data_IF_905912979609
#
_entry.id   IF_905912979609
#
_cell.length_a   1.000
_cell.length_b   1.000
_cell.length_c   1.000
_cell.angle_alpha   90.00
_cell.angle_beta   90.00
_cell.angle_gamma   90.00
#
_symmetry.space_group_name_H-M   'P 1'
#
loop_
_entity.id
_entity.type
_entity.pdbx_description
1 polymer ?
#
# COMPACT_ATOMS: atom_id res chain seq x y z
N UNK A 1 16.14 -33.64 -13.51
CA UNK A 1 14.82 -33.27 -14.61
C UNK A 1 13.60 -33.78 -13.96
N UNK A 2 13.37 -34.05 -12.67
CA UNK A 2 11.98 -34.48 -12.36
C UNK A 2 11.38 -33.56 -11.78
N UNK A 3 12.01 -32.99 -10.89
CA UNK A 3 11.92 -31.54 -9.80
C UNK A 3 12.26 -30.68 -10.09
N UNK A 4 12.19 -30.42 -11.64
CA UNK A 4 12.29 -28.97 -12.18
C UNK A 4 10.79 -28.43 -13.03
N UNK A 5 10.45 -30.14 -13.52
CA UNK A 5 9.14 -30.23 -14.52
C UNK A 5 8.16 -30.22 -13.11
N UNK A 6 7.80 -30.76 -12.11
CA UNK A 6 7.03 -30.73 -11.42
C UNK A 6 6.72 -28.95 -9.99
N UNK A 7 8.09 -28.60 -10.59
CA UNK A 7 7.91 -27.21 -9.69
C UNK A 7 7.39 -26.04 -10.75
N UNK A 8 7.59 -26.36 -12.29
CA UNK A 8 6.89 -25.73 -13.38
C UNK A 8 5.52 -25.68 -13.34
N UNK A 9 5.06 -26.77 -13.41
CA UNK A 9 3.57 -27.69 -13.50
C UNK A 9 3.01 -26.89 -12.08
N UNK A 10 3.58 -26.72 -11.07
CA UNK A 10 2.63 -26.40 -9.67
C UNK A 10 2.43 -25.03 -10.03
N UNK A 11 3.09 -24.21 -10.39
CA UNK A 11 3.47 -22.77 -10.64
C UNK A 11 2.13 -22.55 -12.05
N UNK A 12 2.48 -22.99 -12.84
CA UNK A 12 1.33 -23.13 -14.13
C UNK A 12 -0.25 -23.44 -13.73
N UNK A 13 -0.05 -24.68 -12.77
CA UNK A 13 -1.62 -24.49 -12.49
C UNK A 13 -1.72 -23.67 -11.47
N UNK A 14 -1.08 -23.56 -10.60
CA UNK A 14 -1.63 -22.33 -9.75
C UNK A 14 -2.06 -21.16 -9.89
N UNK A 15 -1.02 -20.68 -11.38
CA UNK A 15 -1.46 -19.05 -12.15
C UNK A 15 -2.82 -19.30 -12.95
N UNK A 16 -2.75 -20.33 -13.17
CA UNK A 16 -4.00 -20.81 -14.00
C UNK A 16 -5.76 -21.04 -13.37
N UNK A 17 -5.77 -21.45 -12.39
CA UNK A 17 -6.81 -21.33 -11.07
C UNK A 17 -7.02 -20.18 -10.62
N UNK A 18 -5.50 -19.09 -9.82
CA UNK A 18 -5.79 -17.94 -9.89
C UNK A 18 -6.65 -16.80 -10.91
N UNK A 19 -6.04 -17.37 -12.73
CA UNK A 19 -6.65 -16.25 -13.07
C UNK A 19 -7.77 -16.55 -13.19
N UNK A 20 -8.49 -17.64 -12.93
CA UNK A 20 -9.65 -17.97 -13.43
C UNK A 20 -10.75 -17.68 -11.74
N UNK A 21 -9.68 -17.63 -10.57
CA UNK A 21 -10.40 -17.03 -9.56
C UNK A 21 -10.73 -15.38 -9.76
N UNK A 22 -9.64 -15.15 -9.99
CA UNK A 22 -9.43 -13.42 -9.51
C UNK A 22 -9.67 -12.45 -10.81
N UNK A 23 -9.85 -13.20 -12.12
CA UNK A 23 -9.55 -12.75 -13.26
C UNK A 23 -8.22 -12.00 -13.56
N UNK A 24 -8.37 -10.59 -14.35
CA UNK A 24 -7.09 -9.87 -14.80
C UNK A 24 -6.17 -9.04 -14.01
N UNK A 25 -5.07 -9.41 -13.88
CA UNK A 25 -3.87 -8.32 -12.99
C UNK A 25 -4.60 -6.48 -12.75
N UNK A 26 -4.71 -6.54 -11.88
CA UNK A 26 -4.99 -5.33 -11.29
C UNK A 26 -4.23 -3.96 -10.71
N UNK A 27 -4.52 -3.41 -11.31
CA UNK A 27 -3.54 -2.02 -11.19
C UNK A 27 -4.34 -0.79 -10.26
N UNK A 28 -3.83 -0.12 -9.05
CA UNK A 28 -3.87 0.62 -7.96
C UNK A 28 -2.71 1.57 -8.04
N UNK A 29 -2.95 3.24 -7.34
CA UNK A 29 -2.39 4.35 -7.43
C UNK A 29 -2.92 3.97 -5.59
N UNK A 30 -1.35 4.01 -4.92
CA UNK A 30 -1.28 4.56 -3.50
C UNK A 30 -0.82 5.85 -3.23
N UNK A 31 -1.09 6.77 -2.47
CA UNK A 31 -1.17 8.37 -1.98
C UNK A 31 -0.33 8.34 -0.88
N UNK A 32 0.28 8.50 -0.87
CA UNK A 32 1.31 9.25 0.84
C UNK A 32 0.98 10.03 1.34
N UNK A 33 0.76 11.67 0.13
CA UNK A 33 0.68 12.79 -0.27
C UNK A 33 2.16 13.44 0.46
N UNK A 34 3.23 12.51 0.04
CA UNK A 34 4.43 13.26 0.20
C UNK A 34 4.85 14.54 -0.20
N UNK A 35 5.36 15.58 0.71
CA UNK A 35 5.76 16.81 0.07
C UNK A 35 6.77 17.45 0.24
N UNK A 36 7.28 18.04 -0.53
CA UNK A 36 8.88 18.63 -0.38
C UNK A 36 8.88 20.19 -0.13
N UNK A 37 7.75 21.17 -0.18
CA UNK A 37 7.39 21.56 -0.37
C UNK A 37 6.36 21.80 1.34
N UNK A 38 6.69 22.50 2.25
CA UNK A 38 5.69 21.61 3.97
C UNK A 38 5.38 23.21 4.01
N UNK A 39 5.32 24.32 3.28
CA UNK A 39 3.79 25.53 3.31
C UNK A 39 2.84 25.39 3.15
N UNK A 40 1.73 26.05 3.48
CA UNK A 40 0.51 25.45 3.52
C UNK A 40 -0.08 25.60 1.74
N UNK A 41 0.67 26.34 1.00
CA UNK A 41 0.21 26.56 -0.01
C UNK A 41 1.08 25.16 -0.62
N UNK A 42 2.29 24.68 -0.73
CA UNK A 42 2.40 23.54 -1.28
C UNK A 42 2.29 22.45 -0.44
N UNK A 43 1.59 22.28 0.57
CA UNK A 43 0.79 20.99 0.96
C UNK A 43 -0.53 20.97 0.11
N UNK A 44 -1.52 22.32 0.16
CA UNK A 44 -2.43 22.31 -0.50
C UNK A 44 -2.46 22.11 -2.05
N UNK A 45 -1.43 21.90 -2.61
CA UNK A 45 -1.38 22.00 -3.95
C UNK A 45 -0.81 20.48 -4.32
N UNK A 46 -0.07 19.86 -3.49
CA UNK A 46 -0.22 18.28 -3.19
C UNK A 46 -1.28 17.54 -3.33
N UNK A 47 -2.20 18.01 -1.99
CA UNK A 47 -3.56 17.67 -1.84
C UNK A 47 -4.26 17.51 -3.31
N UNK A 48 -4.44 18.57 -3.74
CA UNK A 48 -5.60 18.65 -4.64
C UNK A 48 -4.83 18.16 -5.73
N UNK A 49 -3.42 17.70 -6.11
CA UNK A 49 -2.67 17.32 -7.42
C UNK A 49 -3.12 15.60 -7.27
N UNK A 50 -2.99 15.29 -5.59
CA UNK A 50 -3.47 13.82 -5.59
C UNK A 50 -5.31 13.32 -6.35
N UNK A 51 -5.90 14.41 -5.65
CA UNK A 51 -7.32 14.74 -6.07
C UNK A 51 -7.43 14.40 -7.81
N UNK A 52 -6.41 15.04 -8.59
CA UNK A 52 -6.92 15.06 -10.02
C UNK A 52 -5.88 13.70 -10.75
N UNK A 53 -5.01 13.60 -9.51
CA UNK A 53 -4.34 11.89 -10.10
C UNK A 53 -5.48 10.54 -10.16
N UNK A 54 -6.26 10.81 -9.09
CA UNK A 54 -7.21 9.61 -8.57
C UNK A 54 -8.39 10.05 -9.85
N UNK A 55 -8.63 11.27 -9.68
CA UNK A 55 -9.90 11.51 -10.85
C UNK A 55 -9.63 10.80 -12.18
N UNK A 56 -8.32 11.12 -12.65
CA UNK A 56 -7.65 10.70 -13.72
C UNK A 56 -7.25 9.37 -14.03
N UNK A 57 -6.86 8.33 -12.67
CA UNK A 57 -6.41 7.09 -13.02
C UNK A 57 -7.92 6.35 -12.97
N UNK A 58 -9.33 6.87 -12.68
CA UNK A 58 -10.51 6.10 -13.06
C UNK A 58 -10.54 6.35 -14.64
N UNK A 59 -10.37 7.62 -15.10
CA UNK A 59 -10.67 7.94 -17.02
C UNK A 59 -9.68 6.80 -17.60
N UNK A 60 -8.70 6.35 -17.26
CA UNK A 60 -7.50 5.17 -17.72
C UNK A 60 -7.48 4.03 -17.27
N UNK A 61 -8.41 3.99 -16.59
CA UNK A 61 -8.86 2.16 -16.21
C UNK A 61 -8.12 2.01 -15.16
N UNK A 62 -7.53 2.47 -14.22
CA UNK A 62 -7.05 1.43 -12.88
C UNK A 62 -8.56 1.49 -12.22
N UNK A 63 -8.25 0.19 -11.64
CA UNK A 63 -8.82 -0.53 -10.58
C UNK A 63 -9.52 0.15 -9.47
N UNK A 64 -8.17 0.89 -8.54
CA UNK A 64 -8.59 1.04 -7.58
C UNK A 64 -7.48 2.14 -7.11
N UNK A 65 -7.43 3.17 -5.83
CA UNK A 65 -6.48 4.08 -5.58
C UNK A 65 -6.52 3.42 -3.75
N UNK A 66 -5.28 3.69 -3.29
CA UNK A 66 -5.43 3.35 -1.99
C UNK A 66 -4.83 4.53 -1.24
N UNK A 67 -4.96 4.95 0.27
CA UNK A 67 -4.93 6.11 0.51
C UNK A 67 -4.17 5.68 2.12
N UNK A 68 -2.99 5.86 2.64
CA UNK A 68 -2.24 5.62 3.93
C UNK A 68 -3.19 6.55 5.29
N UNK A 69 -2.27 6.26 6.25
CA UNK A 69 -2.70 6.75 7.22
C UNK A 69 -1.58 7.28 7.82
N UNK A 70 -0.55 8.60 7.52
CA UNK A 70 0.31 8.83 8.74
C UNK A 70 0.07 9.80 9.51
N UNK A 71 0.64 10.65 10.64
CA UNK A 71 1.00 11.67 11.52
C UNK A 71 1.89 11.89 11.93
N UNK A 72 2.51 13.52 11.29
CA UNK A 72 3.24 14.15 12.07
C UNK A 72 4.39 13.94 11.81
N UNK A 73 4.31 13.22 9.95
CA UNK A 73 5.52 12.62 9.32
C UNK A 73 6.09 13.88 8.33
N UNK A 74 6.56 15.13 8.82
CA UNK A 74 7.37 15.98 7.83
C UNK A 74 7.88 14.98 6.89
N UNK A 75 8.08 16.00 5.50
CA UNK A 75 8.79 14.81 4.34
C UNK A 75 8.47 13.93 3.67
N UNK A 76 7.38 12.86 4.91
CA UNK A 76 7.33 11.73 4.28
C UNK A 76 5.65 11.22 3.46
N UNK A 77 4.93 12.08 4.75
CA UNK A 77 3.53 11.60 4.39
C UNK A 77 2.63 12.65 4.98
N UNK A 78 1.88 13.38 4.36
CA UNK A 78 0.89 14.31 4.53
C UNK A 78 -0.74 13.87 4.51
N UNK A 79 -1.22 12.52 4.34
CA UNK A 79 -2.36 11.82 4.74
C UNK A 79 -2.64 11.10 5.73
N UNK A 80 -3.30 12.48 6.52
CA UNK A 80 -3.17 12.50 7.96
C UNK A 80 -4.86 11.55 8.70
N UNK A 81 -5.97 11.96 7.56
CA UNK A 81 -7.20 11.55 7.40
C UNK A 81 -7.56 11.04 5.78
N UNK A 82 -7.26 9.95 5.84
CA UNK A 82 -7.70 9.33 4.48
C UNK A 82 -8.44 9.55 4.36
N UNK A 83 -10.00 9.15 5.00
CA UNK A 83 -11.48 9.35 5.07
C UNK A 83 -11.96 10.35 4.13
N UNK A 84 -11.48 11.91 4.58
CA UNK A 84 -11.34 12.63 3.28
C UNK A 84 -10.96 13.19 2.32
N UNK A 85 -10.33 12.70 2.24
CA UNK A 85 -9.57 11.82 0.57
C UNK A 85 -10.38 10.90 0.04
N UNK A 86 -10.35 10.33 0.13
CA UNK A 86 -11.46 8.75 -0.66
C UNK A 86 -12.68 9.38 -0.39
N UNK A 87 -13.41 10.64 0.46
CA UNK A 87 -14.74 11.00 0.26
C UNK A 87 -14.78 11.63 -0.65
N UNK A 88 -13.81 12.64 -1.11
CA UNK A 88 -13.63 13.88 -2.21
C UNK A 88 -13.58 12.59 -3.19
N UNK A 89 -12.71 11.94 -3.59
CA UNK A 89 -12.53 11.15 -4.95
C UNK A 89 -13.59 10.38 -4.92
N UNK A 90 -14.65 9.62 -4.48
CA UNK A 90 -15.77 9.00 -3.97
C UNK A 90 -16.80 9.69 -4.96
N UNK A 91 -16.72 11.40 -4.37
CA UNK A 91 -17.51 12.67 -4.86
C UNK A 91 -17.57 12.89 -6.40
N UNK A 92 -16.23 12.78 -7.01
CA UNK A 92 -15.42 12.87 -8.42
C UNK A 92 -15.70 11.59 -9.16
N UNK A 93 -15.79 10.50 -8.58
CA UNK A 93 -15.91 9.20 -9.94
C UNK A 93 -16.84 8.29 -9.26
N UNK A 94 -17.03 7.48 -10.06
CA UNK A 94 -18.36 6.35 -10.56
C UNK A 94 -17.79 5.29 -10.74
N UNK A 95 -16.10 4.27 -10.62
CA UNK A 95 -16.27 3.28 -11.06
C UNK A 95 -15.13 2.48 -9.95
N UNK A 96 -13.99 3.26 -10.07
CA UNK A 96 -12.99 3.08 -9.04
C UNK A 96 -13.10 2.67 -8.26
N UNK A 97 -12.68 1.68 -7.82
CA UNK A 97 -12.78 1.52 -5.81
C UNK A 97 -11.98 2.35 -5.21
N UNK A 98 -12.03 2.44 -4.01
CA UNK A 98 -11.35 3.33 -3.15
C UNK A 98 -10.44 2.37 -1.79
N UNK A 99 -9.88 2.96 -1.46
CA UNK A 99 -9.52 1.55 0.04
C UNK A 99 -8.27 3.03 1.02
N UNK A 100 -9.05 2.06 2.08
CA UNK A 100 -7.43 2.26 3.01
C UNK A 100 -6.43 1.72 2.68
N UNK A 101 -4.98 2.26 2.47
CA UNK A 101 -4.11 1.37 2.48
C UNK A 101 -2.70 1.71 3.35
N UNK A 102 -2.92 2.18 4.47
CA UNK A 102 -4.22 1.52 5.94
C UNK A 102 -5.07 2.83 6.63
N UNK A 103 -5.81 1.88 7.27
CA UNK A 103 -5.98 3.17 8.20
C UNK A 103 -5.25 2.27 9.46
N UNK A 104 -5.24 3.40 10.51
CA UNK A 104 -4.76 2.82 11.65
C UNK A 104 -5.36 2.38 12.73
N UNK A 105 -5.45 1.04 13.13
CA UNK A 105 -6.33 0.11 14.17
C UNK A 105 -6.10 0.25 15.39
N UNK A 106 -4.73 0.70 16.06
CA UNK A 106 -4.63 0.56 17.29
C UNK A 106 -5.77 2.08 17.67
N UNK A 107 -6.44 1.80 19.32
CA UNK A 107 -6.95 2.40 19.90
C UNK A 107 -6.74 3.79 19.95
N UNK A 108 -5.90 4.04 20.41
CA UNK A 108 -5.13 5.85 20.49
C UNK A 108 -5.15 6.48 19.14
N UNK A 109 -4.93 5.65 17.87
CA UNK A 109 -5.41 6.42 16.79
C UNK A 109 -7.18 6.40 16.40
N UNK A 110 -7.35 5.23 16.62
CA UNK A 110 -8.76 5.09 16.14
C UNK A 110 -9.79 4.11 16.87
N UNK A 111 -10.78 4.58 17.75
CA UNK A 111 -11.92 3.78 18.16
C UNK A 111 -12.75 2.58 17.06
N UNK A 112 -12.57 1.30 17.34
CA UNK A 112 -12.77 0.83 16.22
C UNK A 112 -14.50 0.98 16.30
N UNK A 113 -15.06 1.45 16.62
CA UNK A 113 -16.53 1.96 16.95
C UNK A 113 -16.70 3.09 15.59
N UNK A 114 -15.83 3.95 15.78
CA UNK A 114 -15.52 5.34 14.57
C UNK A 114 -15.08 4.88 13.48
N UNK A 115 -14.03 3.95 13.64
CA UNK A 115 -13.68 3.06 12.14
C UNK A 115 -15.15 2.82 11.69
N UNK A 116 -15.31 2.07 11.89
CA UNK A 116 -16.87 1.13 11.73
C UNK A 116 -17.68 2.22 11.11
N UNK A 117 -18.36 3.65 11.82
CA UNK A 117 -19.23 4.27 11.02
C UNK A 117 -18.75 4.96 10.21
N UNK A 118 -17.32 5.71 10.03
CA UNK A 118 -16.63 6.03 8.69
C UNK A 118 -16.79 5.11 7.20
N UNK A 119 -16.37 3.73 7.90
CA UNK A 119 -16.46 2.99 6.82
C UNK A 119 -17.69 2.92 6.42
N UNK A 120 -18.93 2.27 7.05
CA UNK A 120 -20.02 2.47 6.70
C UNK A 120 -20.99 3.55 6.14
N UNK A 121 -20.19 4.96 6.18
CA UNK A 121 -20.55 6.09 5.52
C UNK A 121 -19.79 6.35 4.27
N UNK A 122 -18.68 5.72 4.25
CA UNK A 122 -18.01 5.61 2.79
C UNK A 122 -18.21 5.04 1.70
N UNK A 123 -18.45 3.80 2.70
CA UNK A 123 -19.14 2.73 1.42
C UNK A 123 -20.41 2.88 0.74
N UNK A 124 -21.06 3.20 1.41
CA UNK A 124 -22.62 3.88 1.39
C UNK A 124 -22.81 4.92 0.65
N UNK A 125 -21.72 6.33 0.44
CA UNK A 125 -21.79 7.36 -0.05
C UNK A 125 -21.01 6.96 -1.69
N UNK A 126 -19.79 6.03 -1.82
CA UNK A 126 -19.31 5.23 -3.08
C UNK A 126 -19.69 4.13 -3.77
N UNK A 127 -21.31 4.01 -3.14
CA UNK A 127 -21.95 3.20 -4.14
C UNK A 127 -21.55 1.81 -3.96
N UNK A 128 -20.52 1.29 -2.86
CA UNK A 128 -20.16 -0.15 -2.30
C UNK A 128 -18.72 -0.48 -3.04
N UNK A 129 -18.63 1.04 -3.44
CA UNK A 129 -16.61 0.90 -3.54
C UNK A 129 -15.43 0.90 -2.50
N UNK A 130 -15.79 0.76 -1.46
CA UNK A 130 -14.53 0.77 -0.50
C UNK A 130 -13.84 -0.62 -0.11
N UNK A 131 -12.67 -0.43 0.23
CA UNK A 131 -11.91 -1.60 -0.14
C UNK A 131 -11.27 -1.22 1.95
N UNK A 132 -10.88 -2.01 2.90
CA UNK A 132 -10.56 -1.69 4.12
C UNK A 132 -9.20 -2.21 4.28
N UNK A 133 -8.27 -1.60 4.33
CA UNK A 133 -6.83 -1.97 4.79
C UNK A 133 -6.74 -1.40 6.25
N UNK A 134 -6.11 -2.95 7.25
CA UNK A 134 -5.70 -2.28 8.50
C UNK A 134 -4.37 -2.43 8.88
N UNK A 135 -3.73 -1.07 9.95
CA UNK A 135 -1.95 -1.16 9.98
C UNK A 135 -2.27 -0.76 11.28
N UNK A 136 -0.84 -0.60 12.50
CA UNK A 136 -0.57 -0.27 13.12
C UNK A 136 0.20 0.61 13.60
N UNK A 137 0.15 1.40 12.89
CA UNK A 137 1.22 2.71 12.64
C UNK A 137 2.41 2.23 12.44
N UNK A 138 3.24 3.38 11.60
CA UNK A 138 4.51 2.71 11.03
C UNK A 138 5.67 3.55 12.27
N UNK A 139 6.13 4.48 12.76
CA UNK A 139 6.92 5.25 13.71
C UNK A 139 6.57 5.56 15.78
N UNK A 140 8.13 6.07 16.00
CA UNK A 140 7.66 5.98 17.61
C UNK A 140 7.07 7.44 17.75
N UNK A 141 7.34 8.27 16.40
CA UNK A 141 6.78 9.92 16.50
C UNK A 141 5.43 9.43 16.53
N UNK A 142 4.78 8.99 15.47
CA UNK A 142 3.57 8.94 15.44
C UNK A 142 2.89 8.15 16.47
N UNK A 143 2.99 6.69 17.44
CA UNK A 143 2.74 6.47 18.34
C UNK A 143 2.89 7.27 19.57
N UNK A 144 3.98 7.25 19.40
CA UNK A 144 3.85 8.81 21.26
C UNK A 144 2.87 9.99 20.98
N UNK A 145 2.55 10.62 20.26
CA UNK A 145 1.30 11.62 19.72
C UNK A 145 0.20 11.24 19.96
N UNK A 146 -0.45 9.78 20.12
CA UNK A 146 -1.41 9.49 20.37
C UNK A 146 -1.15 8.91 21.58
N UNK A 147 -0.64 8.47 22.08
CA UNK A 147 -0.50 7.31 23.48
C UNK A 147 -0.31 5.91 22.83
N UNK A 148 -0.39 5.35 22.10
CA UNK A 148 0.32 4.13 21.39
C UNK A 148 1.51 3.55 22.18
N UNK A 149 1.07 2.31 22.52
CA UNK A 149 2.14 1.57 23.45
C UNK A 149 2.27 0.25 22.16
N UNK A 150 3.79 0.55 21.58
CA UNK A 150 3.94 -0.39 20.31
C UNK A 150 3.58 -1.97 20.80
N UNK A 151 3.87 -2.21 21.82
CA UNK A 151 3.21 -3.78 22.28
C UNK A 151 2.07 -3.98 22.19
N UNK A 152 1.08 -2.83 21.95
CA UNK A 152 -0.46 -3.67 22.47
C UNK A 152 -0.73 -2.97 20.74
N UNK A 153 -0.12 -2.83 19.98
CA UNK A 153 -0.21 -2.49 18.27
C UNK A 153 -1.06 -3.82 17.88
N UNK A 154 -0.32 -4.86 17.17
CA UNK A 154 -0.87 -6.31 16.71
C UNK A 154 -1.89 -6.76 17.57
N UNK A 155 -2.25 -7.15 18.86
CA UNK A 155 -3.54 -7.34 19.27
C UNK A 155 -4.72 -6.33 19.27
N UNK A 156 -4.35 -4.84 19.07
CA UNK A 156 -5.60 -3.98 18.37
C UNK A 156 -6.00 -4.17 17.25
N UNK A 157 -5.13 -4.58 16.73
CA UNK A 157 -5.22 -4.49 14.96
C UNK A 157 -6.08 -6.02 14.62
N UNK A 158 -5.61 -6.96 15.76
CA UNK A 158 -6.25 -7.96 15.02
C UNK A 158 -7.90 -7.78 15.84
N UNK A 159 -8.21 -7.15 17.26
CA UNK A 159 -9.11 -6.69 17.79
C UNK A 159 -10.54 -5.80 16.68
N UNK A 160 -9.89 -4.83 16.49
CA UNK A 160 -10.50 -3.71 15.95
C UNK A 160 -10.77 -4.58 14.18
N UNK A 161 -10.19 -5.58 13.63
CA UNK A 161 -10.82 -6.34 12.37
C UNK A 161 -11.79 -7.31 12.95
N UNK A 162 -11.57 -7.88 14.36
CA UNK A 162 -12.56 -8.68 14.42
C UNK A 162 -14.20 -8.08 14.89
N UNK A 163 -13.99 -6.88 15.06
CA UNK A 163 -15.15 -5.77 15.22
C UNK A 163 -15.54 -5.56 14.33
N UNK A 164 -14.78 -4.96 13.35
CA UNK A 164 -15.36 -4.53 11.77
C UNK A 164 -15.63 -5.89 11.04
N UNK A 165 -15.35 -6.94 11.14
CA UNK A 165 -16.43 -8.28 10.85
C UNK A 165 -17.31 -8.42 10.81
N UNK A 166 -18.04 -7.94 12.18
CA UNK A 166 -19.24 -8.88 13.20
C UNK A 166 -19.81 -7.45 13.26
N UNK A 167 -19.81 -6.31 13.41
CA UNK A 167 -20.29 -4.97 13.99
C UNK A 167 -21.63 -4.62 12.76
N UNK A 168 -21.48 -5.06 12.29
CA UNK A 168 -23.57 -4.92 11.45
C UNK A 168 -23.85 -6.78 11.04
N UNK A 169 -23.59 -7.59 11.64
CA UNK A 169 -24.22 -8.21 11.39
C UNK A 169 -25.38 -8.75 12.15
N UNK A 170 -25.80 -7.68 12.92
CA UNK A 170 -26.92 -7.75 14.32
C UNK A 170 -27.22 -6.65 14.60
N UNK A 171 -28.88 -6.42 14.31
CA UNK A 171 -28.87 -4.81 15.01
C UNK A 171 -28.78 -4.41 16.24
N UNK A 172 -28.48 -4.87 17.01
CA UNK A 172 -27.60 -4.37 18.51
C UNK A 172 -26.02 -5.59 18.28
N UNK A 173 -25.32 -4.48 18.24
CA UNK A 173 -23.77 -5.30 18.46
C UNK A 173 -23.56 -4.77 19.68
N UNK A 174 -22.70 -5.96 20.27
CA UNK A 174 -21.90 -5.67 21.74
C UNK A 174 -20.39 -6.25 21.69
N UNK A 175 -19.61 -5.23 22.24
CA UNK A 175 -18.42 -6.45 22.53
C UNK A 175 -17.31 -5.96 23.58
N UNK A 176 -17.27 -7.46 24.32
CA UNK A 176 -16.39 -7.47 25.37
C UNK A 176 -15.01 -8.46 25.19
N UNK A 177 -14.36 -7.28 24.90
CA UNK A 177 -12.34 -7.42 24.71
C UNK A 177 -11.55 -6.43 25.75
N UNK A 178 -10.42 -6.03 25.05
CA UNK A 178 -9.76 -5.03 25.60
C UNK A 178 -10.29 -3.85 25.95
N UNK A 179 -10.89 -3.69 24.69
CA UNK A 179 -12.30 -2.71 24.69
C UNK A 179 -13.57 -3.18 24.87
N UNK A 180 -13.94 -2.21 25.63
CA UNK A 180 -15.26 -2.61 25.70
C UNK A 180 -16.79 -1.43 25.31
N UNK A 181 -17.74 -2.62 24.26
CA UNK A 181 -18.44 -1.81 23.51
C UNK A 181 -20.37 -1.96 24.16
N UNK A 182 -20.88 -1.53 24.64
CA UNK A 182 -22.12 -1.90 25.16
C UNK A 182 -22.99 -1.94 24.03
N UNK A 183 -24.08 -2.84 24.46
CA UNK A 183 -25.50 -2.87 23.16
C UNK A 183 -25.47 -1.93 22.26
N UNK A 184 -25.50 -1.77 20.95
CA UNK A 184 -26.02 -0.52 20.20
C UNK A 184 -25.62 -0.66 19.27
N UNK A 185 -26.52 -0.48 17.85
CA UNK A 185 -26.42 -0.40 16.73
C UNK A 185 -25.22 0.34 15.88
N UNK A 186 -24.86 -0.33 15.39
CA UNK A 186 -23.49 0.48 14.22
C UNK A 186 -23.64 0.84 12.95
N UNK A 187 -24.30 2.60 12.94
CA UNK A 187 -25.01 2.90 11.59
C UNK A 187 -23.96 4.10 11.28
N UNK A 188 -24.23 4.52 10.01
CA UNK A 188 -24.83 3.59 8.84
C UNK A 188 -24.33 2.17 8.14
N UNK A 189 -24.88 1.07 8.36
CA UNK A 189 -24.01 -0.06 7.67
C UNK A 189 -23.91 0.22 6.43
N UNK A 190 -22.34 -0.52 6.03
CA UNK A 190 -22.39 -0.45 4.91
C UNK A 190 -23.17 -1.38 3.44
N UNK A 191 -23.08 -0.78 2.10
CA UNK A 191 -23.52 -1.96 1.59
C UNK A 191 -22.81 -2.47 0.87
N UNK A 192 -21.70 -3.32 0.82
CA UNK A 192 -21.50 -4.34 1.08
C UNK A 192 -21.14 -5.15 2.57
N UNK A 193 -21.65 -6.11 2.60
CA UNK A 193 -22.08 -7.07 3.71
C UNK A 193 -21.49 -8.49 3.43
N UNK A 194 -21.29 -9.15 4.34
CA UNK A 194 -21.51 -8.51 5.62
C UNK A 194 -20.05 -7.34 6.10
N UNK A 195 -19.35 -7.53 5.32
CA UNK A 195 -18.34 -5.87 5.39
C UNK A 195 -17.50 -5.46 4.27
N UNK A 196 -17.12 -4.43 4.41
CA UNK A 196 -16.34 -4.33 2.93
C UNK A 196 -14.91 -5.42 2.84
N UNK A 197 -14.22 -5.57 1.51
CA UNK A 197 -13.31 -6.73 1.66
C UNK A 197 -12.02 -5.91 2.74
N UNK A 198 -11.44 -6.89 3.28
CA UNK A 198 -10.44 -6.55 4.31
C UNK A 198 -9.21 -7.03 3.75
N UNK A 199 -8.37 -6.07 4.13
CA UNK A 199 -6.76 -6.00 3.92
C UNK A 199 -6.04 -5.56 5.21
N UNK A 200 -4.44 -5.81 5.47
CA UNK A 200 -3.59 -5.49 6.10
C UNK A 200 -2.27 -5.00 5.87
N UNK A 201 -1.57 -4.33 6.26
CA UNK A 201 -0.24 -3.75 5.90
C UNK A 201 0.82 -5.04 6.34
N UNK A 202 1.69 -5.53 5.39
CA UNK A 202 2.68 -6.78 5.47
C UNK A 202 4.05 -6.33 4.99
N UNK A 203 4.76 -6.09 6.15
CA UNK A 203 5.91 -5.50 6.04
C UNK A 203 7.21 -6.91 5.96
N UNK A 204 6.52 -8.09 6.71
CA UNK A 204 7.55 -8.87 7.58
C UNK A 204 6.30 -10.37 6.74
N UNK A 205 7.12 -11.43 6.80
CA UNK A 205 7.27 -12.90 6.72
C UNK A 205 5.54 -12.81 8.01
N UNK A 206 5.81 -12.75 9.33
CA UNK A 206 4.83 -12.56 10.30
C UNK A 206 3.56 -12.37 9.75
N UNK A 207 3.75 -10.88 9.48
CA UNK A 207 2.66 -10.01 8.86
C UNK A 207 1.64 -10.84 7.59
N UNK A 208 2.37 -11.31 6.84
CA UNK A 208 1.69 -12.12 5.67
C UNK A 208 1.12 -13.08 5.88
N UNK A 209 1.80 -14.17 7.07
CA UNK A 209 1.08 -15.18 7.67
C UNK A 209 -0.43 -15.21 8.33
N UNK A 210 -0.16 -13.93 9.52
CA UNK A 210 -1.45 -13.46 10.12
C UNK A 210 -2.55 -12.50 8.76
N UNK A 211 -2.06 -12.44 7.74
CA UNK A 211 -3.26 -12.00 7.08
C UNK A 211 -4.23 -13.40 6.40
N UNK A 212 -2.87 -14.05 6.17
CA UNK A 212 -3.73 -15.29 5.18
C UNK A 212 -4.54 -16.03 6.47
N UNK A 213 -4.25 -15.99 7.52
CA UNK A 213 -4.72 -16.78 8.91
C UNK A 213 -6.31 -15.79 9.01
N UNK A 214 -6.28 -14.62 8.93
CA UNK A 214 -7.39 -13.86 9.30
C UNK A 214 -8.47 -13.54 8.43
N UNK A 215 -7.98 -14.67 7.18
CA UNK A 215 -8.83 -14.17 5.89
C UNK A 215 -8.50 -13.01 4.90
N UNK A 216 -7.53 -11.89 5.17
CA UNK A 216 -7.61 -10.57 4.95
C UNK A 216 -6.34 -10.49 3.76
N UNK A 217 -6.84 -9.41 2.65
CA UNK A 217 -5.69 -8.95 1.93
C UNK A 217 -4.21 -8.99 2.39
N UNK A 218 -3.62 -9.30 1.37
CA UNK A 218 -1.93 -8.84 2.04
C UNK A 218 -1.75 -7.34 1.31
N UNK A 219 -1.48 -6.36 1.57
CA UNK A 219 -1.07 -4.82 1.24
C UNK A 219 0.67 -5.07 1.56
N UNK A 220 1.23 -5.81 0.55
CA UNK A 220 2.65 -5.87 0.92
C UNK A 220 3.77 -4.81 0.54
N UNK A 221 4.91 -4.46 0.98
CA UNK A 221 6.00 -3.73 0.21
C UNK A 221 6.76 -4.24 -0.71
N UNK A 222 6.83 -4.14 -1.61
CA UNK A 222 7.21 -4.83 -2.80
C UNK A 222 8.57 -3.92 -3.46
N UNK A 223 9.30 -3.27 -2.78
CA UNK A 223 10.73 -2.74 -2.79
C UNK A 223 12.16 -3.31 -3.00
N UNK A 224 11.90 -4.67 -2.86
CA UNK A 224 13.19 -5.72 -3.03
C UNK A 224 12.38 -5.89 -4.27
N UNK A 225 11.69 -6.19 -5.07
CA UNK A 225 11.37 -6.42 -6.46
C UNK A 225 10.46 -8.04 -6.14
N UNK A 226 10.46 -8.51 -7.52
CA UNK A 226 10.10 -9.50 -8.10
C UNK A 226 10.23 -10.86 -6.74
N UNK A 227 11.64 -11.05 -6.68
CA UNK A 227 12.10 -11.90 -5.71
C UNK A 227 11.47 -11.84 -4.39
N UNK A 228 11.11 -10.93 -3.85
CA UNK A 228 10.48 -10.59 -2.55
C UNK A 228 9.27 -11.34 -2.67
N UNK A 229 7.93 -10.48 -3.50
CA UNK A 229 7.42 -10.64 -4.11
C UNK A 229 6.80 -12.23 -3.68
N UNK A 230 7.54 -13.24 -4.53
CA UNK A 230 7.44 -14.37 -4.67
C UNK A 230 7.71 -15.02 -3.37
N UNK A 231 8.59 -14.95 -2.69
CA UNK A 231 8.64 -15.35 -1.08
C UNK A 231 7.60 -14.99 -0.67
N UNK A 232 7.11 -13.73 -0.79
CA UNK A 232 5.81 -13.59 0.01
C UNK A 232 4.69 -14.21 -0.19
N UNK A 233 4.98 -14.16 -1.27
CA UNK A 233 3.32 -15.31 -2.31
C UNK A 233 3.52 -16.31 -1.75
N UNK A 234 4.39 -17.19 -1.58
CA UNK A 234 4.68 -18.61 -1.04
C UNK A 234 4.39 -18.78 0.44
N UNK A 235 4.67 -17.92 1.21
CA UNK A 235 4.21 -17.27 2.32
C UNK A 235 2.86 -17.65 2.97
N UNK A 236 2.18 -16.77 2.13
CA UNK A 236 0.78 -16.63 2.21
C UNK A 236 -0.19 -17.14 1.20
N UNK A 237 0.32 -17.89 0.42
CA UNK A 237 -0.19 -19.12 -0.12
C UNK A 237 0.29 -20.96 1.01
N UNK A 238 0.85 -20.92 1.33
CA UNK A 238 1.25 -21.61 2.48
C UNK A 238 0.07 -21.67 3.56
N UNK A 239 0.09 -20.55 4.18
CA UNK A 239 -1.29 -19.95 5.44
C UNK A 239 -2.53 -20.27 4.92
N UNK A 240 -2.85 -19.89 3.75
CA UNK A 240 -4.37 -20.02 3.22
C UNK A 240 -4.56 -21.32 3.09
N UNK A 241 -3.74 -22.17 3.13
CA UNK A 241 -3.76 -23.50 2.73
C UNK A 241 -3.85 -24.43 4.02
N UNK A 242 -3.26 -24.00 5.05
CA UNK A 242 -3.80 -24.89 6.52
C UNK A 242 -4.85 -24.12 7.13
N UNK A 243 -5.15 -22.70 7.05
CA UNK A 243 -6.13 -21.51 7.78
C UNK A 243 -6.71 -22.60 8.30
N UNK A 244 -6.98 -22.30 10.30
CA UNK A 244 -8.09 -22.82 10.32
C UNK A 244 -9.51 -21.93 10.13
N UNK A 245 -10.45 -22.20 9.69
CA UNK A 245 -11.80 -21.73 9.42
C UNK A 245 -12.58 -20.65 10.74
N UNK A 246 -12.14 -21.36 11.94
CA UNK A 246 -12.53 -20.95 13.05
C UNK A 246 -11.68 -19.89 14.03
N UNK A 247 -10.63 -19.54 13.08
CA UNK A 247 -9.60 -18.48 13.52
C UNK A 247 -9.62 -17.61 12.47
N UNK A 248 -10.43 -17.69 11.48
CA UNK A 248 -10.63 -16.84 9.86
C UNK A 248 -11.45 -15.55 10.74
N UNK A 249 -10.93 -14.27 10.64
CA UNK A 249 -11.57 -13.32 11.29
C UNK A 249 -12.68 -12.44 10.39
N UNK A 250 -12.21 -12.37 9.11
CA UNK A 250 -12.92 -11.97 8.06
C UNK A 250 -14.04 -13.19 7.64
N UNK A 251 -15.62 -12.75 7.64
CA UNK A 251 -16.34 -13.70 7.57
C UNK A 251 -16.86 -13.72 5.67
N UNK A 252 -15.99 -13.41 5.03
CA UNK A 252 -15.58 -13.10 3.31
C UNK A 252 -14.31 -13.05 2.76
N UNK A 253 -13.35 -13.98 2.87
CA UNK A 253 -11.87 -14.31 3.18
C UNK A 253 -11.36 -13.26 1.95
N UNK A 254 -10.29 -12.61 1.89
CA UNK A 254 -9.87 -11.67 0.64
C UNK A 254 -8.57 -12.33 0.68
N UNK A 255 -8.63 -13.57 -0.34
CA UNK A 255 -7.10 -14.56 -0.57
C UNK A 255 -6.54 -13.48 -1.88
N UNK A 256 -5.92 -12.21 -1.79
CA UNK A 256 -5.35 -11.33 -2.36
C UNK A 256 -3.80 -10.56 -2.17
N UNK A 257 -3.30 -10.46 -2.99
CA UNK A 257 -1.64 -9.90 -2.31
C UNK A 257 -1.80 -8.56 -3.69
N UNK A 258 -1.29 -7.79 -2.58
CA UNK A 258 -1.35 -6.35 -3.40
C UNK A 258 0.24 -5.94 -3.53
N UNK A 259 1.21 -5.87 -4.62
CA UNK A 259 2.66 -5.34 -4.18
C UNK A 259 2.69 -3.97 -4.66
N UNK A 260 3.59 -3.31 -3.86
CA UNK A 260 3.80 -1.69 -4.10
C UNK A 260 4.95 -1.76 -5.08
N UNK A 261 4.74 -1.01 -6.07
CA UNK A 261 5.69 -0.72 -7.12
C UNK A 261 5.96 0.77 -7.22
N UNK A 262 7.08 1.18 -7.10
CA UNK A 262 7.73 2.64 -7.39
C UNK A 262 7.14 2.55 -9.22
N UNK A 263 6.50 3.55 -10.06
CA UNK A 263 5.97 3.60 -11.49
C UNK A 263 6.22 4.84 -11.74
N UNK A 264 7.42 5.30 -12.61
CA UNK A 264 7.35 6.74 -13.29
C UNK A 264 7.47 5.95 -14.77
N UNK A 265 6.59 6.38 -15.61
CA UNK A 265 6.92 6.04 -16.96
C UNK A 265 6.27 7.30 -18.04
N UNK A 266 7.31 7.53 -18.76
CA UNK A 266 7.44 8.55 -20.17
C UNK A 266 7.44 7.70 -21.24
N UNK A 267 7.76 8.91 -22.24
CA UNK A 267 8.18 8.08 -23.16
C UNK A 267 9.84 8.31 -23.48
N UNK A 268 10.34 9.20 -22.89
CA UNK A 268 11.84 9.37 -22.53
C UNK A 268 12.11 8.26 -21.15
N UNK A 269 13.04 7.16 -21.58
CA UNK A 269 13.10 6.43 -20.40
C UNK A 269 13.90 6.85 -19.65
N UNK A 270 14.78 7.56 -19.76
CA UNK A 270 16.18 8.22 -18.85
C UNK A 270 15.74 9.31 -18.07
N UNK A 271 14.70 10.03 -18.70
CA UNK A 271 13.63 11.01 -17.88
C UNK A 271 13.35 10.44 -16.83
N UNK A 272 12.40 9.21 -17.06
CA UNK A 272 11.40 8.81 -16.11
C UNK A 272 12.49 8.34 -15.07
N UNK A 273 13.77 7.80 -15.65
CA UNK A 273 14.53 6.59 -14.17
C UNK A 273 15.08 8.09 -13.45
N UNK A 274 15.32 9.28 -14.12
CA UNK A 274 16.16 10.77 -13.09
C UNK A 274 15.30 10.87 -12.28
N UNK A 275 13.72 11.25 -12.54
CA UNK A 275 13.01 12.38 -12.07
C UNK A 275 12.37 10.56 -10.81
N UNK A 276 12.61 9.55 -11.49
CA UNK A 276 12.05 8.64 -10.13
C UNK A 276 12.87 8.29 -9.17
N UNK A 277 13.89 8.19 -9.79
CA UNK A 277 15.46 7.71 -8.77
C UNK A 277 15.49 8.74 -8.08
N UNK A 278 15.08 10.39 -8.30
CA UNK A 278 15.26 11.07 -7.51
C UNK A 278 13.74 11.08 -6.47
N UNK A 279 12.53 10.88 -6.21
CA UNK A 279 11.87 10.76 -5.68
C UNK A 279 11.68 9.41 -4.96
N UNK A 280 12.42 8.62 -5.57
CA UNK A 280 12.60 7.19 -4.61
C UNK A 280 13.77 7.67 -3.63
N UNK A 281 14.73 8.56 -3.81
CA UNK A 281 15.47 8.49 -3.03
C UNK A 281 15.17 9.79 -1.74
N UNK A 282 14.42 10.95 -2.27
CA UNK A 282 13.45 11.45 -0.88
C UNK A 282 12.68 10.62 -0.29
N UNK A 283 11.93 9.86 -0.91
CA UNK A 283 10.96 8.84 0.03
C UNK A 283 11.74 7.71 1.32
N UNK A 284 12.99 7.35 0.78
CA UNK A 284 13.76 6.41 1.29
C UNK A 284 14.77 7.06 2.46
N UNK A 285 14.62 8.38 2.26
CA UNK A 285 15.89 9.46 3.03
C UNK A 285 14.47 9.64 4.39
N UNK A 286 13.50 10.16 3.70
CA UNK A 286 12.12 10.19 4.85
C UNK A 286 11.96 9.33 5.42
N UNK A 287 11.97 7.77 5.21
CA UNK A 287 11.87 6.85 6.25
C UNK A 287 12.61 6.71 6.87
N UNK A 288 13.94 6.92 6.15
CA UNK A 288 15.29 6.65 7.59
C UNK A 288 15.18 7.66 8.84
N UNK A 289 14.94 8.95 8.02
CA UNK A 289 14.95 9.99 9.21
C UNK A 289 13.81 9.99 10.26
N UNK A 290 12.64 9.10 10.19
CA UNK A 290 11.72 9.02 11.19
C UNK A 290 11.81 7.63 11.90
N UNK A 291 12.70 7.21 11.19
CA UNK A 291 12.65 5.94 11.84
C UNK A 291 14.08 5.27 12.55
N UNK A 292 15.30 6.04 11.89
CA UNK A 292 16.37 6.22 12.67
C UNK A 292 17.43 7.23 13.14
N UNK A 293 16.37 8.41 12.85
CA UNK A 293 16.78 9.58 12.98
C UNK A 293 18.17 10.27 12.08
N UNK A 294 18.25 9.86 11.02
CA UNK A 294 19.20 10.34 10.33
C UNK A 294 18.61 11.89 9.74
N UNK A 295 19.42 12.84 9.14
CA UNK A 295 19.18 14.18 8.76
C UNK A 295 18.01 14.09 7.44
N UNK A 296 17.37 15.26 7.40
CA UNK A 296 15.76 15.31 7.04
C UNK A 296 16.72 15.21 5.17
N UNK A 297 15.13 14.50 4.32
CA UNK A 297 15.71 14.68 3.29
C UNK A 297 16.34 15.80 2.05
N UNK A 298 16.66 15.83 1.57
CA UNK A 298 17.13 16.98 0.08
C UNK A 298 16.76 16.61 -0.99
N UNK A 299 16.81 17.73 -1.65
CA UNK A 299 15.97 17.32 -2.75
C UNK A 299 17.19 17.57 -3.98
N UNK A 300 17.31 16.30 -4.80
CA UNK A 300 18.46 16.21 -5.76
C UNK A 300 18.30 17.59 -7.18
N UNK A 301 19.17 18.77 -7.44
CA UNK A 301 18.53 19.79 -8.46
C UNK A 301 18.30 18.50 -9.73
N UNK A 302 17.48 19.01 -10.89
CA UNK A 302 17.18 18.48 -11.99
C UNK A 302 18.71 18.20 -12.75
N UNK A 303 19.24 19.29 -12.79
CA UNK A 303 20.37 19.49 -13.52
C UNK A 303 21.82 18.43 -13.29
N UNK A 304 21.47 17.82 -11.84
CA UNK A 304 22.45 16.17 -11.24
C UNK A 304 21.99 15.29 -11.65
N UNK A 305 22.85 14.53 -12.08
CA UNK A 305 22.33 12.63 -12.58
C UNK A 305 22.31 12.69 -11.14
N UNK A 306 20.94 11.81 -11.34
CA UNK A 306 21.12 11.07 -9.59
C UNK A 306 22.10 9.80 -9.29
N UNK A 307 22.65 8.90 -10.17
CA UNK A 307 23.71 8.18 -10.15
C UNK A 307 24.58 8.77 -9.51
N UNK A 308 24.87 10.18 -9.88
CA UNK A 308 26.16 10.97 -9.11
C UNK A 308 25.80 11.28 -7.36
N UNK A 309 24.61 11.80 -7.08
CA UNK A 309 24.00 12.29 -6.11
C UNK A 309 23.95 10.61 -5.28
N UNK A 310 23.38 9.75 -5.24
CA UNK A 310 23.12 8.26 -4.82
C UNK A 310 25.04 7.75 -4.42
N UNK A 311 26.38 7.97 -5.36
CA UNK A 311 27.16 7.03 -5.15
C UNK A 311 27.73 7.29 -3.68
N UNK A 312 27.30 8.54 -3.18
CA UNK A 312 27.85 9.21 -1.90
C UNK A 312 26.52 8.53 -0.56
N UNK A 313 25.71 8.61 -0.94
CA UNK A 313 24.81 7.74 0.22
C UNK A 313 24.54 6.51 0.33
N UNK A 314 25.29 5.85 -0.77
CA UNK A 314 25.78 4.23 -0.81
C UNK A 314 26.74 3.87 0.33
N UNK A 315 27.90 4.44 0.23
CA UNK A 315 29.11 4.21 1.29
C UNK A 315 28.49 4.90 2.24
N UNK A 316 28.20 5.96 2.74
CA UNK A 316 26.92 6.10 3.99
C UNK A 316 25.86 5.43 4.43
N UNK A 317 25.31 4.86 3.56
CA UNK A 317 24.61 3.54 4.49
C UNK A 317 25.40 2.47 4.66
N UNK A 318 26.54 2.16 3.81
CA UNK A 318 26.70 1.36 4.12
C UNK A 318 28.03 0.97 5.67
N UNK A 319 28.21 2.34 5.74
CA UNK A 319 29.10 2.74 7.03
C UNK A 319 28.02 2.89 8.09
N UNK A 320 26.71 3.07 7.80
CA UNK A 320 25.87 3.38 9.06
C UNK A 320 25.13 1.67 9.54
N UNK A 321 25.57 1.29 8.37
CA UNK A 321 25.16 -0.47 8.59
C UNK A 321 25.98 -1.31 9.44
N UNK A 322 27.58 -0.71 9.31
CA UNK A 322 28.92 -1.30 9.80
C UNK A 322 28.65 -1.08 11.41
N UNK A 323 28.62 0.31 11.89
CA UNK A 323 28.84 0.89 12.89
C UNK A 323 27.87 0.59 13.73
N UNK A 324 26.72 0.58 13.86
CA UNK A 324 25.74 0.36 14.84
C UNK A 324 25.48 -0.95 15.62
N UNK A 325 25.28 -2.00 14.81
CA UNK A 325 25.87 -3.46 15.31
C UNK A 325 23.79 -3.59 15.57
N UNK A 326 22.93 -2.83 15.06
CA UNK A 326 21.26 -3.55 14.96
C UNK A 326 20.94 -4.09 14.04
N UNK A 327 20.21 -4.87 13.89
CA UNK A 327 19.86 -5.28 12.33
C UNK A 327 18.63 -4.47 12.10
N UNK A 328 19.26 -3.48 10.82
CA UNK A 328 18.47 -2.39 10.24
C UNK A 328 16.80 -2.56 9.85
N UNK A 329 15.60 -2.55 10.51
CA UNK A 329 14.49 -2.91 9.63
C UNK A 329 14.56 -3.28 8.04
N UNK A 330 13.68 -4.07 7.69
CA UNK A 330 13.43 -4.87 6.43
C UNK A 330 13.02 -3.84 5.54
N UNK A 331 12.32 -3.21 5.82
CA UNK A 331 12.04 -1.30 4.98
C UNK A 331 13.00 -0.39 5.12
N UNK A 332 14.00 -0.25 5.91
CA UNK A 332 15.29 0.41 5.76
C UNK A 332 16.66 -0.25 5.01
N UNK A 333 16.44 -1.04 5.03
CA UNK A 333 17.70 -2.02 4.25
C UNK A 333 17.32 -2.68 3.02
N UNK A 334 15.41 -2.31 3.00
CA UNK A 334 15.43 -2.04 1.10
C UNK A 334 15.32 -0.60 0.49
N UNK A 335 15.47 0.29 1.18
CA UNK A 335 15.43 1.30 0.83
C UNK A 335 16.41 2.27 0.17
N UNK A 336 17.32 1.27 -0.15
CA UNK A 336 18.93 1.68 -1.50
C UNK A 336 17.74 2.31 -2.31
N UNK A 337 18.01 3.49 -2.77
CA UNK A 337 17.81 4.43 -3.98
C UNK A 337 17.88 3.67 -4.99
N UNK A 338 18.81 2.61 -5.09
CA UNK A 338 19.02 1.52 -6.04
C UNK A 338 18.87 -0.10 -5.67
N UNK A 339 18.01 -0.08 -5.05
CA UNK A 339 16.95 -1.56 -4.98
C UNK A 339 16.13 -1.27 -6.43
N UNK A 340 16.57 -0.40 -7.52
CA UNK A 340 16.08 -0.45 -8.37
C UNK A 340 15.27 -1.15 -9.60
N UNK A 341 14.91 -2.51 -9.18
CA UNK A 341 13.60 -3.24 -9.60
C UNK A 341 12.63 -2.09 -9.51
N UNK A 342 12.36 -1.22 -10.58
CA UNK A 342 11.29 -0.58 -10.50
C UNK A 342 10.38 0.07 -12.12
N UNK A 343 9.25 0.14 -12.17
CA UNK A 343 8.73 0.50 -13.10
C UNK A 343 9.27 2.04 -13.58
N UNK A 344 10.40 2.65 -13.49
CA UNK A 344 11.08 3.64 -14.45
C UNK A 344 11.60 3.22 -15.37
N UNK A 345 11.01 3.86 -16.43
CA UNK A 345 11.58 3.87 -17.79
C UNK A 345 9.79 3.80 -18.71
N UNK A 346 10.43 3.33 -19.88
CA UNK A 346 9.29 3.87 -20.99
C UNK A 346 8.12 3.22 -20.96
N UNK A 347 6.94 2.28 -21.26
CA UNK A 347 5.78 1.71 -21.25
C UNK A 347 6.56 0.68 -21.39
N UNK A 348 7.53 -0.29 -22.45
CA UNK A 348 7.66 -1.18 -22.75
C UNK A 348 8.52 -2.07 -20.82
N UNK A 349 9.62 -0.79 -20.62
CA UNK A 349 10.23 -1.39 -19.57
C UNK A 349 9.08 -1.55 -18.13
N UNK A 350 7.65 -0.82 -18.27
CA UNK A 350 6.88 -1.24 -17.27
C UNK A 350 6.11 -2.32 -17.46
N UNK A 351 5.67 -3.14 -18.62
CA UNK A 351 5.12 -4.47 -19.00
C UNK A 351 6.09 -5.33 -18.65
N UNK A 352 7.55 -4.96 -19.26
CA UNK A 352 9.04 -6.28 -18.41
C UNK A 352 8.73 -6.36 -17.02
N UNK A 353 8.82 -5.33 -16.36
CA UNK A 353 8.65 -5.88 -15.07
C UNK A 353 7.43 -6.02 -14.29
N UNK A 354 6.49 -5.27 -14.57
CA UNK A 354 4.87 -5.83 -14.05
C UNK A 354 4.43 -7.31 -14.28
N UNK A 355 5.06 -7.62 -15.51
CA UNK A 355 5.02 -9.22 -15.89
C UNK A 355 5.79 -9.77 -14.99
N UNK A 356 7.26 -9.48 -14.66
CA UNK A 356 7.62 -10.18 -13.65
C UNK A 356 6.87 -9.78 -12.15
N UNK A 357 6.34 -9.56 -11.73
CA UNK A 357 5.83 -9.27 -10.35
C UNK A 357 4.61 -9.84 -11.14
N UNK A 358 3.67 -9.97 -11.78
CA UNK A 358 2.60 -10.78 -11.99
C UNK A 358 2.98 -12.57 -12.09
N UNK A 359 4.35 -12.85 -12.58
CA UNK A 359 4.87 -14.18 -12.37
C UNK A 359 5.70 -14.84 -10.73
N UNK A 360 5.83 -13.37 -10.43
CA UNK A 360 6.24 -13.64 -8.99
C UNK A 360 4.68 -13.68 -8.26
N UNK A 361 3.35 -13.60 -8.23
CA UNK A 361 2.50 -13.86 -8.15
C UNK A 361 1.67 -12.55 -7.27
N UNK A 362 2.47 -11.65 -7.21
CA UNK A 362 1.10 -10.32 -7.07
C UNK A 362 -0.51 -10.42 -7.85
N UNK A 363 -1.54 -10.06 -7.40
CA UNK A 363 -2.65 -9.63 -7.91
C UNK A 363 -3.14 -8.34 -8.28
N UNK A 364 -1.97 -7.53 -7.62
CA UNK A 364 -2.81 -6.28 -8.13
C UNK A 364 -0.50 -4.94 -7.63
N UNK A 365 -0.66 -4.06 -8.73
CA UNK A 365 0.30 -3.69 -8.82
C UNK A 365 -0.21 -2.44 -8.15
N UNK A 366 0.51 -1.98 -7.11
CA UNK A 366 0.22 -0.89 -6.20
C UNK A 366 1.13 0.40 -6.52
N UNK A 367 0.84 1.46 -7.56
CA UNK A 367 2.12 2.24 -8.54
C UNK A 367 1.63 3.28 -7.09
N UNK A 368 3.32 3.51 -6.45
CA UNK A 368 3.66 5.11 -5.72
C UNK A 368 4.44 5.57 -6.93
N UNK A 369 3.56 6.57 -7.44
CA UNK A 369 4.23 7.67 -8.59
C UNK A 369 4.20 8.91 -7.76
N UNK A 370 3.67 9.29 -6.64
CA UNK A 370 3.95 10.31 -6.06
C UNK A 370 4.97 10.46 -4.78
N UNK A 371 6.24 10.21 -4.96
CA UNK A 371 7.23 10.07 -4.27
C UNK A 371 8.21 11.83 -4.07
N UNK A 372 8.60 12.28 -3.20
CA UNK A 372 8.36 13.56 -2.98
C UNK A 372 9.21 14.19 -4.20
N UNK A 373 8.77 15.49 -4.63
CA UNK A 373 9.68 16.41 -5.84
C UNK A 373 9.26 15.66 -6.78
N UNK A 374 8.56 14.30 -7.12
CA UNK A 374 7.88 13.97 -8.51
C UNK A 374 7.15 14.56 -8.93
N UNK A 375 7.35 15.86 -10.13
CA UNK A 375 6.43 17.17 -10.95
C UNK A 375 4.98 16.17 -11.11
N UNK A 376 3.69 16.83 -10.46
CA UNK A 376 2.78 16.57 -11.17
C UNK A 376 2.11 15.75 -12.79
N UNK A 377 3.08 16.32 -13.53
CA UNK A 377 2.87 16.39 -14.79
C UNK A 377 3.49 14.90 -14.93
N UNK A 378 4.51 14.49 -14.74
CA UNK A 378 5.46 13.27 -14.86
C UNK A 378 4.23 11.98 -13.94
N UNK A 379 3.67 12.33 -13.10
CA UNK A 379 2.71 11.51 -12.55
C UNK A 379 1.72 11.20 -13.48
N UNK A 380 0.87 12.32 -13.73
CA UNK A 380 -0.29 12.30 -15.00
C UNK A 380 0.04 11.75 -15.85
N UNK A 381 1.33 11.36 -16.60
CA UNK A 381 1.61 11.27 -17.87
C UNK A 381 1.87 9.68 -17.60
N UNK A 382 2.78 9.26 -16.39
CA UNK A 382 2.77 7.80 -16.19
C UNK A 382 0.85 7.12 -15.87
N UNK A 383 0.61 8.00 -15.51
CA UNK A 383 -1.24 7.23 -15.40
C UNK A 383 -1.33 7.21 -16.86
N UNK A 384 -1.48 8.18 -17.73
CA UNK A 384 -1.59 8.17 -18.96
C UNK A 384 -0.87 6.69 -19.83
N UNK A 385 -0.14 6.53 -19.65
CA UNK A 385 1.24 5.50 -20.14
C UNK A 385 0.61 4.15 -19.69
N UNK A 386 0.41 4.23 -18.38
CA UNK A 386 -0.28 3.15 -17.85
C UNK A 386 -2.15 2.38 -18.45
N UNK A 387 -2.87 3.14 -18.48
CA UNK A 387 -3.98 3.55 -19.01
C UNK A 387 -4.01 3.15 -20.83
N UNK A 388 -2.89 3.80 -21.47
CA UNK A 388 -3.13 3.39 -22.80
C UNK A 388 -2.02 1.98 -23.08
N UNK A 389 -1.21 1.72 -22.13
CA UNK A 389 -0.38 1.03 -22.71
C UNK A 389 -0.24 -0.29 -22.04
N UNK A 390 -0.24 -0.36 -20.32
CA UNK A 390 -0.28 -0.85 -19.63
C UNK A 390 -0.75 -2.25 -19.11
N UNK A 391 -2.70 -1.26 -18.55
CA UNK A 391 -3.42 -1.86 -18.44
C UNK A 391 -3.80 -2.93 -19.73
N UNK A 392 -3.66 -2.47 -20.63
CA UNK A 392 -4.93 -2.92 -21.96
C UNK A 392 -3.90 -4.24 -22.19
N UNK A 393 -2.52 -4.25 -22.00
CA UNK A 393 -1.72 -5.81 -22.47
C UNK A 393 -2.14 -6.58 -21.54
N UNK A 394 -1.85 -6.08 -20.09
CA UNK A 394 -2.87 -7.58 -18.92
C UNK A 394 -4.43 -7.59 -18.80
N UNK A 395 -5.00 -7.14 -19.86
CA UNK A 395 -6.32 -7.36 -20.01
C UNK A 395 -7.18 -8.17 -20.87
N UNK A 396 -6.05 -8.73 -21.86
CA UNK A 396 -6.20 -9.40 -23.13
C UNK A 396 -5.18 -10.64 -23.00
N UNK A 397 -5.18 -11.37 -21.88
CA UNK A 397 -4.40 -12.65 -21.29
C UNK A 397 -5.76 -13.39 -19.98
#
# INVERSE_FOLDING_TARGET
MTESLSFLLGNYYGRYVRQLLWGRMKFSIIFEFQCDDVSPEGERETLLSCVDQAVFAEQMGFDRIWAVEHHSLTHYAHMSAPEIFLTWVAAKTTKIRIGHGVVCMPFGYNHPLRVAERVGMLDSLSGGRLDVGAGRGATAMEMSGFGVNKDDTYPQVKESLQILSQCWQTDEFEWDGSIQISPRSVIPRPLQLPHPPLYMACTKDETVRLAAEYGVGALVLGFSGPTQVQALREIYDEAIAIRNPESCISQRPTNFLSALCPTIVLDDAEEAFQIGARGQKFFAESIQHWNLGTPLPETVPPEIDIRDAVSDAKEQVEAFMVEGGHPVPAVAASTSPFNIDHAYGSKNDAIEYVTQLQNAGADEIMCIMQMGGVPHEAAMETIRQYGQYVIPHFSKN
#
